data_IF_020084132488
#
_entry.id   IF_020084132488
#
_cell.length_a   1.000
_cell.length_b   1.000
_cell.length_c   1.000
_cell.angle_alpha   90.00
_cell.angle_beta   90.00
_cell.angle_gamma   90.00
#
_symmetry.space_group_name_H-M   'P 1'
#
loop_
_entity.id
_entity.type
_entity.pdbx_description
1 polymer ?
#
# COMPACT_ATOMS: atom_id res chain seq x y z
N UNK A 1 35.39 34.27 4.95
CA UNK A 1 35.52 33.15 4.89
C UNK A 1 34.67 32.61 3.99
N UNK A 2 35.51 32.43 2.68
CA UNK A 2 34.96 31.62 1.61
C UNK A 2 34.24 30.30 1.75
N UNK A 3 33.38 30.04 2.01
CA UNK A 3 33.04 28.47 1.96
C UNK A 3 33.44 27.37 0.95
N UNK A 4 34.32 27.09 0.41
CA UNK A 4 34.65 26.24 -0.21
C UNK A 4 34.18 25.70 -0.64
N UNK A 5 32.89 25.45 -1.80
CA UNK A 5 31.93 24.67 -2.35
C UNK A 5 32.38 23.58 -2.55
N UNK A 6 32.73 21.94 -1.76
CA UNK A 6 32.96 20.87 -1.86
C UNK A 6 31.90 20.37 -2.82
N UNK A 7 33.13 20.21 -3.95
CA UNK A 7 32.11 19.29 -5.44
C UNK A 7 31.36 18.04 -4.51
N UNK A 8 30.12 17.93 -5.18
CA UNK A 8 29.32 17.27 -4.91
C UNK A 8 29.87 15.78 -5.26
N UNK A 9 29.69 15.17 -3.97
CA UNK A 9 30.52 13.90 -4.00
C UNK A 9 29.09 12.80 -3.82
N UNK A 10 29.42 11.22 -4.67
CA UNK A 10 28.34 10.52 -4.67
C UNK A 10 28.53 9.83 -2.70
N UNK A 11 27.30 9.06 -2.88
CA UNK A 11 26.86 9.03 -1.51
C UNK A 11 27.62 7.68 -1.01
N UNK A 12 28.08 7.71 0.41
CA UNK A 12 29.47 6.67 1.40
C UNK A 12 28.45 5.31 1.09
N UNK A 13 27.41 4.95 1.34
CA UNK A 13 26.82 3.88 1.19
C UNK A 13 26.03 3.72 0.07
N UNK A 14 26.76 2.97 -1.12
CA UNK A 14 25.85 2.92 -2.17
C UNK A 14 24.93 1.68 -2.26
N UNK A 15 23.62 1.75 -1.65
CA UNK A 15 22.82 1.15 -1.30
C UNK A 15 22.13 0.94 -2.84
N UNK A 16 21.89 -0.19 -3.68
CA UNK A 16 21.33 -0.49 -4.48
C UNK A 16 20.01 -1.21 -4.60
N UNK A 17 19.27 -0.88 -5.12
CA UNK A 17 17.76 -1.37 -5.45
C UNK A 17 17.89 -2.65 -5.41
N UNK A 18 16.34 -3.39 -5.13
CA UNK A 18 16.70 -5.14 -5.26
C UNK A 18 15.75 -5.29 -6.48
N UNK A 19 15.73 -6.46 -6.99
CA UNK A 19 14.33 -6.58 -7.88
C UNK A 19 13.26 -6.70 -7.50
N UNK A 20 12.11 -6.07 -7.91
CA UNK A 20 10.32 -5.91 -7.62
C UNK A 20 10.52 -4.85 -5.90
N UNK A 21 11.77 -4.26 -5.75
CA UNK A 21 11.88 -3.37 -4.64
C UNK A 21 11.04 -2.25 -4.99
N UNK A 22 10.31 -1.51 -4.31
CA UNK A 22 9.47 0.14 -4.53
C UNK A 22 10.27 0.83 -4.05
N UNK A 23 10.09 1.92 -5.20
CA UNK A 23 10.85 3.00 -4.71
C UNK A 23 11.03 3.85 -3.38
N UNK A 24 9.95 3.99 -2.74
CA UNK A 24 9.54 4.01 -1.08
C UNK A 24 10.63 3.51 -0.65
N UNK A 25 10.30 1.88 -0.76
CA UNK A 25 11.55 1.07 0.26
C UNK A 25 12.98 1.10 -0.16
N UNK A 26 13.10 1.25 -1.25
CA UNK A 26 14.74 1.68 -1.30
C UNK A 26 15.28 2.96 -0.69
N UNK A 27 14.67 4.02 -1.45
CA UNK A 27 14.80 5.13 -0.59
C UNK A 27 15.00 5.43 0.68
N UNK A 28 14.33 5.02 1.75
CA UNK A 28 14.21 4.59 2.68
C UNK A 28 15.19 4.20 3.87
N UNK A 29 15.43 2.69 2.85
CA UNK A 29 17.21 2.46 3.01
C UNK A 29 18.29 3.14 2.87
N UNK A 30 18.35 3.74 1.23
CA UNK A 30 19.55 4.57 1.36
C UNK A 30 19.55 5.81 2.31
N UNK A 31 18.40 6.31 3.21
CA UNK A 31 18.33 7.09 4.23
C UNK A 31 18.40 7.08 5.18
N UNK A 32 18.13 5.38 5.71
CA UNK A 32 18.56 4.99 6.95
C UNK A 32 19.92 4.72 6.84
N UNK A 33 20.80 3.97 6.02
CA UNK A 33 22.52 3.61 5.42
C UNK A 33 22.87 4.73 6.25
N UNK A 34 22.65 6.35 5.62
CA UNK A 34 23.59 7.44 6.27
C UNK A 34 22.20 8.28 7.54
N UNK A 35 21.73 7.58 8.31
CA UNK A 35 21.50 7.96 9.50
C UNK A 35 20.41 9.01 8.81
N UNK A 36 19.99 9.29 8.01
CA UNK A 36 19.00 10.59 7.59
C UNK A 36 17.69 10.35 7.14
N UNK A 37 16.92 11.26 6.82
CA UNK A 37 15.55 11.07 6.60
C UNK A 37 15.89 11.33 4.90
N UNK A 38 14.75 11.17 4.46
CA UNK A 38 14.39 11.51 2.62
C UNK A 38 14.61 12.82 2.61
N UNK A 39 13.67 13.93 3.04
CA UNK A 39 13.32 14.93 2.89
C UNK A 39 15.57 15.38 2.85
N UNK A 40 15.52 15.31 3.91
CA UNK A 40 17.47 15.39 4.20
C UNK A 40 18.59 15.29 3.32
N UNK A 41 17.69 13.90 3.05
CA UNK A 41 18.98 13.10 1.84
C UNK A 41 18.37 14.02 0.49
N UNK A 42 17.43 14.02 -0.02
CA UNK A 42 16.96 15.40 -1.14
C UNK A 42 17.88 16.50 -1.07
N UNK A 43 17.55 16.96 0.03
CA UNK A 43 18.48 18.42 0.22
C UNK A 43 19.98 18.30 0.16
N UNK A 44 20.57 17.31 0.03
CA UNK A 44 21.83 17.15 0.22
C UNK A 44 22.63 16.90 -0.74
N UNK A 45 21.57 16.19 -2.01
CA UNK A 45 21.58 15.94 -3.28
C UNK A 45 21.56 16.95 -4.53
N UNK A 46 21.10 18.50 -3.56
CA UNK A 46 20.92 19.24 -4.38
C UNK A 46 19.39 19.19 -4.88
N UNK A 47 18.81 18.38 -4.23
CA UNK A 47 17.19 18.15 -4.73
C UNK A 47 16.25 18.74 -3.80
N UNK A 48 15.01 19.59 -4.77
CA UNK A 48 13.99 20.08 -4.10
C UNK A 48 13.07 19.37 -2.81
N UNK A 49 12.99 19.64 -1.84
CA UNK A 49 12.48 19.10 -0.30
C UNK A 49 11.12 18.92 -0.58
N UNK A 50 10.90 19.48 -1.58
CA UNK A 50 9.34 19.40 -2.22
C UNK A 50 9.07 18.13 -2.74
N UNK A 51 9.25 17.79 -3.59
CA UNK A 51 9.87 16.36 -4.71
C UNK A 51 9.75 14.99 -3.21
N UNK A 52 10.78 15.66 -2.22
CA UNK A 52 10.88 14.10 -1.23
C UNK A 52 9.58 14.19 -0.17
N UNK A 53 7.89 14.66 -0.81
CA UNK A 53 7.05 14.50 0.18
C UNK A 53 6.20 13.74 -1.14
N UNK A 54 6.82 13.99 -2.39
CA UNK A 54 5.97 13.74 -3.60
C UNK A 54 5.59 11.77 -3.65
N UNK A 55 4.41 11.22 -4.03
CA UNK A 55 4.07 9.80 -3.97
C UNK A 55 5.12 9.24 -5.10
N UNK A 56 6.30 9.03 -5.46
CA UNK A 56 7.03 8.91 -6.77
C UNK A 56 6.95 7.55 -6.75
N UNK A 57 6.91 6.66 -5.80
CA UNK A 57 6.64 5.28 -6.51
C UNK A 57 6.10 5.11 -7.37
N UNK A 58 4.49 5.78 -7.31
CA UNK A 58 3.30 5.60 -8.71
C UNK A 58 4.43 5.94 -9.79
N UNK A 59 5.27 6.01 -9.85
CA UNK A 59 6.18 6.56 -11.64
C UNK A 59 5.40 8.20 -11.80
N UNK A 60 5.53 8.60 -12.84
CA UNK A 60 5.28 9.43 -13.90
C UNK A 60 3.64 9.41 -14.39
N UNK A 61 2.76 8.45 -14.28
CA UNK A 61 1.49 8.75 -14.89
C UNK A 61 0.61 9.70 -13.97
N UNK A 62 -0.15 10.44 -14.66
CA UNK A 62 -1.07 11.38 -14.07
C UNK A 62 -0.48 12.54 -13.45
N UNK A 63 1.32 12.89 -14.01
CA UNK A 63 1.91 14.19 -13.37
C UNK A 63 1.91 15.03 -14.53
N UNK A 64 1.99 16.36 -14.21
CA UNK A 64 2.10 17.72 -14.49
C UNK A 64 3.37 17.97 -15.63
N UNK A 65 3.53 18.58 -16.51
CA UNK A 65 5.08 18.34 -17.28
C UNK A 65 6.08 18.83 -16.06
N UNK A 66 5.89 19.76 -15.37
CA UNK A 66 6.72 20.54 -14.78
C UNK A 66 7.49 18.86 -13.53
N UNK A 67 6.62 18.12 -12.81
CA UNK A 67 6.44 17.22 -12.05
C UNK A 67 7.24 16.36 -12.78
N UNK A 68 6.54 15.78 -14.44
CA UNK A 68 7.61 14.99 -14.63
C UNK A 68 9.26 15.17 -14.51
N UNK A 69 9.21 16.06 -15.32
CA UNK A 69 11.00 16.62 -15.12
C UNK A 69 11.44 16.81 -13.97
N UNK A 70 10.90 17.25 -12.72
CA UNK A 70 11.28 16.68 -11.45
C UNK A 70 11.83 15.60 -11.31
N UNK A 71 10.84 14.58 -11.97
CA UNK A 71 10.80 12.73 -10.91
C UNK A 71 12.44 12.30 -12.28
N UNK A 72 12.60 12.96 -13.44
CA UNK A 72 13.67 12.53 -14.26
C UNK A 72 15.34 13.19 -13.49
N UNK A 73 14.63 14.65 -12.90
CA UNK A 73 16.16 15.19 -12.70
C UNK A 73 16.51 14.75 -11.40
N UNK A 74 15.50 13.93 -10.36
CA UNK A 74 15.83 12.78 -9.46
C UNK A 74 16.53 11.77 -9.73
N UNK A 75 15.75 10.65 -10.53
CA UNK A 75 16.04 9.60 -11.27
C UNK A 75 18.21 9.90 -11.63
N UNK A 76 17.81 10.70 -12.37
CA UNK A 76 19.50 11.04 -12.75
C UNK A 76 20.37 11.73 -11.20
N UNK A 77 20.41 12.32 -11.04
CA UNK A 77 21.00 12.93 -9.13
C UNK A 77 21.25 11.42 -8.27
N UNK A 78 19.78 10.96 -8.11
CA UNK A 78 19.97 9.20 -7.43
C UNK A 78 21.20 8.07 -8.10
N UNK A 79 20.81 8.15 -9.60
CA UNK A 79 21.85 7.63 -9.71
C UNK A 79 22.81 7.82 -9.67
N UNK A 80 23.55 8.70 -10.22
CA UNK A 80 24.87 9.59 -10.13
C UNK A 80 25.34 9.13 -8.64
N UNK A 81 24.43 9.74 -7.14
CA UNK A 81 24.83 9.06 -6.23
C UNK A 81 24.96 8.10 -5.67
N UNK A 82 24.68 6.97 -6.24
CA UNK A 82 24.21 5.65 -5.57
C UNK A 82 25.56 4.93 -7.09
N UNK A 83 26.23 5.23 -7.77
CA UNK A 83 26.62 4.92 -9.09
C UNK A 83 25.86 3.53 -9.61
N UNK A 84 24.64 3.98 -10.11
CA UNK A 84 23.91 2.30 -11.01
C UNK A 84 23.39 3.86 -12.15
N UNK A 85 22.70 2.79 -12.96
CA UNK A 85 22.05 2.91 -14.63
C UNK A 85 20.71 3.57 -13.87
N UNK A 86 20.66 4.72 -14.69
CA UNK A 86 19.03 5.07 -13.93
C UNK A 86 17.84 3.95 -14.27
N UNK A 87 18.22 3.26 -15.43
CA UNK A 87 16.92 1.98 -15.35
C UNK A 87 16.78 1.10 -14.21
N UNK A 88 17.84 1.06 -13.42
CA UNK A 88 17.54 0.34 -12.06
C UNK A 88 16.88 1.28 -11.20
N UNK A 89 16.72 2.30 -11.38
CA UNK A 89 15.65 3.25 -10.31
C UNK A 89 14.39 3.27 -11.20
N UNK A 90 14.22 3.39 -11.87
CA UNK A 90 13.23 3.01 -13.05
C UNK A 90 12.02 1.98 -12.79
N UNK A 91 13.45 0.75 -12.91
CA UNK A 91 12.32 -0.60 -12.28
C UNK A 91 12.09 -0.41 -11.20
N UNK A 92 11.99 0.38 -9.98
CA UNK A 92 11.48 0.75 -9.06
C UNK A 92 10.03 1.08 -8.37
N UNK A 93 9.90 2.13 -10.25
CA UNK A 93 8.79 2.63 -9.82
C UNK A 93 7.22 1.38 -10.86
N UNK A 94 6.69 1.64 -10.41
CA UNK A 94 4.95 1.23 -11.05
C UNK A 94 4.45 1.75 -12.54
N UNK A 95 4.63 3.09 -12.68
CA UNK A 95 4.04 4.01 -13.50
C UNK A 95 2.23 4.01 -13.59
N UNK A 96 1.93 4.07 -12.24
CA UNK A 96 0.36 4.00 -12.84
C UNK A 96 -0.13 4.77 -11.69
N UNK A 97 -1.22 4.87 -11.87
CA UNK A 97 -2.33 6.22 -11.26
C UNK A 97 -2.47 6.17 -10.31
N UNK A 98 -2.78 7.48 -9.35
CA UNK A 98 -2.75 7.25 -7.81
C UNK A 98 -3.40 6.71 -7.22
N UNK A 99 -4.44 6.58 -7.76
CA UNK A 99 -5.94 6.07 -7.26
C UNK A 99 -5.78 4.33 -7.26
N UNK A 100 -4.50 4.17 -7.44
CA UNK A 100 -4.76 2.65 -7.56
C UNK A 100 -3.66 1.65 -6.96
N UNK A 101 -2.49 2.91 -6.20
CA UNK A 101 -1.59 2.76 -5.00
C UNK A 101 -2.21 3.23 -3.48
N UNK A 102 -2.05 2.46 -2.46
CA UNK A 102 -1.86 2.63 -1.62
C UNK A 102 -1.70 4.62 -1.34
N UNK A 103 -2.29 5.06 -0.06
CA UNK A 103 -1.15 5.79 0.07
C UNK A 103 0.01 6.16 0.88
N UNK A 104 1.38 6.62 0.95
CA UNK A 104 2.44 6.69 1.10
C UNK A 104 2.08 6.42 2.38
N UNK A 105 1.92 6.56 3.57
CA UNK A 105 1.93 6.23 4.79
C UNK A 105 1.34 4.56 5.42
N UNK A 106 0.54 4.52 4.27
CA UNK A 106 0.01 3.10 4.72
C UNK A 106 0.95 1.82 3.38
N UNK A 107 1.71 1.80 3.20
CA UNK A 107 2.79 0.97 2.37
C UNK A 107 3.57 0.02 3.50
N UNK A 108 2.62 -0.65 4.23
CA UNK A 108 3.45 -1.04 5.37
C UNK A 108 3.07 -2.55 5.20
N UNK A 109 3.04 -2.95 3.52
CA UNK A 109 2.12 -4.08 4.14
C UNK A 109 3.14 -5.43 3.22
N UNK A 110 3.79 -6.49 3.85
CA UNK A 110 4.80 -7.53 3.77
C UNK A 110 4.60 -8.88 3.70
N UNK A 111 5.18 -9.87 2.83
CA UNK A 111 5.18 -11.19 3.15
C UNK A 111 6.03 -11.51 3.82
N UNK A 112 5.39 -12.24 5.16
CA UNK A 112 6.60 -12.74 5.99
C UNK A 112 7.25 -14.01 5.95
N UNK A 113 7.00 -14.43 4.80
CA UNK A 113 7.93 -15.68 4.07
C UNK A 113 8.85 -14.83 3.00
N UNK A 114 8.34 -13.87 2.37
CA UNK A 114 9.36 -13.49 1.61
C UNK A 114 10.76 -12.86 2.71
N UNK A 115 9.88 -12.13 3.59
CA UNK A 115 11.33 -11.45 4.51
C UNK A 115 11.60 -12.25 5.65
N UNK A 116 11.37 -13.57 5.60
CA UNK A 116 12.41 -14.68 6.44
C UNK A 116 13.23 -15.12 5.01
N UNK A 117 12.87 -15.79 4.12
CA UNK A 117 13.80 -15.58 3.12
C UNK A 117 14.83 -15.03 2.83
N UNK A 118 14.82 -13.26 2.67
CA UNK A 118 15.76 -12.60 2.87
C UNK A 118 16.37 -12.40 3.72
N UNK A 119 15.96 -12.58 4.95
CA UNK A 119 16.81 -12.49 6.18
C UNK A 119 18.11 -13.95 6.55
N UNK A 120 17.55 -15.40 5.74
CA UNK A 120 18.15 -16.15 5.93
C UNK A 120 19.19 -16.38 4.41
N UNK A 121 18.88 -14.95 3.39
CA UNK A 121 19.61 -15.22 2.41
C UNK A 121 21.31 -13.98 2.75
N UNK A 122 20.76 -13.20 3.79
CA UNK A 122 21.67 -12.12 3.98
C UNK A 122 21.35 -10.74 3.39
N UNK A 123 19.99 -11.14 3.00
CA UNK A 123 19.40 -9.78 2.02
C UNK A 123 18.65 -9.25 2.89
N UNK A 124 18.67 -7.69 2.50
CA UNK A 124 17.89 -6.82 3.30
C UNK A 124 16.18 -6.42 2.64
N UNK A 125 15.51 -7.31 4.29
CA UNK A 125 14.17 -7.49 3.98
C UNK A 125 13.77 -5.73 2.60
N UNK A 126 12.61 -6.05 1.83
CA UNK A 126 12.36 -5.34 0.77
C UNK A 126 10.48 -4.76 0.91
N UNK A 127 10.17 -3.97 0.72
CA UNK A 127 8.40 -3.95 0.33
C UNK A 127 8.73 -3.64 -1.19
N UNK A 128 7.42 -4.77 -1.94
CA UNK A 128 7.46 -4.79 -3.18
C UNK A 128 6.68 -3.72 -3.99
N UNK A 129 7.53 -3.47 -5.25
CA UNK A 129 6.48 -3.18 -6.04
C UNK A 129 4.84 -3.43 -6.19
N UNK A 130 4.25 -4.91 -6.07
CA UNK A 130 2.98 -5.55 -5.71
C UNK A 130 2.60 -4.89 -4.93
N UNK A 131 2.95 -4.70 -4.04
CA UNK A 131 2.52 -4.78 -2.51
C UNK A 131 1.73 -3.45 -2.29
N UNK A 132 2.45 -2.58 -2.91
CA UNK A 132 1.83 -0.93 -2.37
C UNK A 132 0.71 -0.81 -3.38
N UNK A 133 -0.05 -1.68 -4.14
CA UNK A 133 -1.14 -1.68 -5.37
C UNK A 133 -2.05 -1.36 -3.79
N UNK A 134 -3.37 -0.99 -4.20
CA UNK A 134 -4.45 -0.93 -3.38
C UNK A 134 -4.95 -2.40 -3.73
N UNK A 135 -5.39 -2.97 -4.91
CA UNK A 135 -5.63 -4.31 -5.00
C UNK A 135 -4.59 -5.58 -4.33
N UNK A 136 -3.72 -5.34 -4.13
CA UNK A 136 -2.70 -6.85 -3.02
C UNK A 136 -3.24 -6.71 -1.86
N UNK A 137 -3.02 -7.85 -2.24
CA UNK A 137 -3.59 -8.50 -0.54
C UNK A 137 -2.73 -9.58 -0.52
N UNK A 138 -2.15 -10.48 -1.60
CA UNK A 138 -1.70 -11.40 -0.86
C UNK A 138 -0.16 -11.97 -2.07
N UNK A 139 0.38 -12.48 -1.38
CA UNK A 139 1.84 -12.53 -2.02
C UNK A 139 1.65 -13.54 -3.04
N UNK A 140 2.63 -13.41 -4.26
CA UNK A 140 2.07 -14.38 -5.72
C UNK A 140 2.97 -15.39 -5.35
N UNK A 141 4.14 -14.96 -4.84
CA UNK A 141 5.11 -16.45 -4.75
C UNK A 141 4.84 -17.17 -3.31
N UNK A 142 4.15 -16.51 -2.37
CA UNK A 142 3.96 -17.81 -1.22
C UNK A 142 2.93 -17.83 -0.96
N UNK A 143 1.56 -17.56 -1.67
CA UNK A 143 0.24 -17.79 -1.47
C UNK A 143 -0.66 -17.26 -0.28
N UNK A 144 0.10 -16.44 0.52
CA UNK A 144 0.07 -16.03 1.99
C UNK A 144 -0.79 -14.48 1.53
N UNK A 145 -1.62 -14.14 2.56
CA UNK A 145 -2.13 -12.83 2.38
C UNK A 145 -1.06 -12.46 3.09
N UNK A 146 -0.90 -10.72 3.03
CA UNK A 146 -0.10 -9.91 3.09
C UNK A 146 -0.31 -9.68 4.93
N UNK A 147 0.83 -9.14 5.55
CA UNK A 147 0.93 -8.54 6.94
C UNK A 147 1.23 -7.53 7.00
N UNK A 148 0.46 -6.38 8.24
CA UNK A 148 1.08 -4.90 8.13
C UNK A 148 2.31 -5.28 9.17
N UNK A 149 3.04 -4.27 8.45
CA UNK A 149 4.70 -4.61 9.59
C UNK A 149 4.14 -3.69 10.80
N UNK A 150 4.60 -4.16 11.99
CA UNK A 150 4.00 -3.83 13.22
C UNK A 150 5.01 -2.09 13.18
N UNK A 151 3.75 -1.01 14.13
CA UNK A 151 4.68 0.06 14.12
C UNK A 151 5.25 0.17 15.51
N UNK A 152 6.78 -0.36 15.52
CA UNK A 152 7.73 -0.14 16.36
C UNK A 152 7.93 1.45 17.16
N UNK A 153 8.17 1.98 18.20
CA UNK A 153 8.77 2.98 18.33
C UNK A 153 10.39 2.09 18.26
N UNK A 154 10.97 3.11 17.25
CA UNK A 154 12.08 2.73 16.84
C UNK A 154 12.84 1.38 16.27
N UNK A 155 13.97 1.12 16.13
CA UNK A 155 14.06 -0.25 15.25
C UNK A 155 14.01 -1.61 16.27
N UNK A 156 13.67 -2.74 15.56
CA UNK A 156 13.25 -4.04 16.26
C UNK A 156 14.38 -5.04 16.09
N UNK A 157 14.96 -5.08 17.39
CA UNK A 157 16.53 -6.21 17.44
C UNK A 157 15.69 -7.20 16.31
N UNK A 158 16.82 -7.69 16.31
CA UNK A 158 16.85 -8.96 14.87
C UNK A 158 15.79 -10.08 15.36
N UNK A 159 15.80 -10.27 17.40
CA UNK A 159 15.53 -11.82 17.78
C UNK A 159 13.96 -10.99 17.81
N UNK A 160 13.36 -9.86 18.13
CA UNK A 160 12.09 -9.12 17.96
C UNK A 160 11.70 -9.37 16.64
N UNK A 161 11.90 -9.62 15.34
CA UNK A 161 12.03 -9.42 14.44
C UNK A 161 11.76 -10.81 13.99
N UNK A 162 12.56 -11.65 14.21
CA UNK A 162 12.44 -12.90 13.90
C UNK A 162 10.85 -13.58 14.50
N UNK A 163 10.63 -13.26 15.33
CA UNK A 163 9.55 -13.83 16.97
C UNK A 163 8.03 -13.27 16.22
N UNK A 164 8.30 -11.84 15.85
CA UNK A 164 6.96 -11.13 14.96
C UNK A 164 7.28 -12.02 13.71
N UNK A 165 7.80 -12.32 12.55
CA UNK A 165 7.43 -13.06 11.54
C UNK A 165 6.76 -14.21 11.93
N UNK A 166 7.33 -14.96 12.71
CA UNK A 166 6.91 -16.30 12.65
C UNK A 166 5.66 -16.50 13.46
N UNK A 167 5.16 -15.17 14.05
CA UNK A 167 3.43 -15.06 14.52
C UNK A 167 2.67 -14.75 13.49
N UNK A 168 3.60 -13.76 12.18
CA UNK A 168 3.11 -13.16 11.44
C UNK A 168 2.64 -14.68 10.00
N UNK A 169 3.43 -15.37 10.15
CA UNK A 169 2.98 -16.50 9.14
C UNK A 169 1.62 -17.15 9.70
N UNK A 170 1.54 -17.63 11.11
CA UNK A 170 0.92 -18.79 11.83
C UNK A 170 -0.46 -17.65 11.65
N UNK A 171 -1.15 -16.62 11.63
CA UNK A 171 -1.49 -15.53 11.34
C UNK A 171 -2.21 -15.63 9.88
N UNK A 172 -1.15 -15.83 8.81
CA UNK A 172 -1.66 -15.53 7.32
C UNK A 172 -1.70 -17.34 6.79
N UNK A 173 -1.73 -17.71 7.72
CA UNK A 173 -1.93 -19.58 7.37
C UNK A 173 -3.15 -19.58 7.47
N UNK A 174 -3.51 -19.31 8.87
CA UNK A 174 -4.85 -19.28 9.46
C UNK A 174 -5.98 -18.38 8.87
N UNK A 175 -5.54 -17.22 8.49
CA UNK A 175 -6.42 -16.52 7.42
C UNK A 175 -6.85 -17.32 5.99
N UNK A 176 -5.62 -17.52 5.28
CA UNK A 176 -6.00 -18.39 4.43
C UNK A 176 -7.08 -19.98 4.28
N UNK A 177 -6.44 -20.19 5.57
CA UNK A 177 -7.08 -21.83 5.46
C UNK A 177 -8.60 -21.01 5.88
N UNK A 178 -9.25 -20.21 7.29
CA UNK A 178 -10.31 -19.97 7.33
C UNK A 178 -11.13 -19.69 6.52
N UNK A 179 -11.14 -18.24 5.35
CA UNK A 179 -11.24 -17.78 4.16
C UNK A 179 -11.53 -18.72 2.79
N UNK A 180 -10.88 -19.02 2.55
CA UNK A 180 -10.71 -20.23 1.39
C UNK A 180 -11.19 -19.68 -0.05
N UNK A 181 -9.63 -18.84 -0.33
CA UNK A 181 -9.86 -18.00 -1.59
C UNK A 181 -10.64 -18.95 -2.51
N UNK A 182 -11.55 -18.18 -3.80
CA UNK A 182 -12.10 -18.86 -4.73
C UNK A 182 -11.09 -18.69 -5.78
N UNK A 183 -10.83 -19.68 -6.28
CA UNK A 183 -9.69 -19.98 -7.38
C UNK A 183 -9.49 -18.55 -8.74
N UNK A 184 -10.91 -18.47 -9.00
CA UNK A 184 -10.96 -17.70 -10.00
C UNK A 184 -10.76 -16.11 -9.77
N UNK A 185 -11.10 -15.69 -8.88
CA UNK A 185 -11.05 -14.36 -8.22
C UNK A 185 -9.50 -14.09 -7.57
N UNK A 186 -8.61 -15.08 -7.34
CA UNK A 186 -7.21 -15.11 -6.99
C UNK A 186 -6.40 -14.78 -8.46
N UNK A 187 -6.84 -16.17 -9.66
CA UNK A 187 -5.88 -15.49 -10.79
C UNK A 187 -6.67 -14.59 -11.22
N UNK A 188 -7.67 -13.67 -11.26
CA UNK A 188 -7.60 -12.43 -12.00
C UNK A 188 -7.18 -11.21 -11.15
N UNK A 189 -6.95 -11.86 -10.00
CA UNK A 189 -6.24 -10.55 -8.94
C UNK A 189 -4.74 -10.81 -9.25
N UNK A 190 -4.28 -11.69 -9.46
CA UNK A 190 -2.77 -12.09 -9.92
C UNK A 190 -2.57 -11.27 -11.28
N UNK A 191 -3.64 -11.44 -12.15
CA UNK A 191 -3.24 -10.95 -13.90
C UNK A 191 -3.23 -9.34 -13.69
N UNK A 192 -4.30 -8.65 -12.87
CA UNK A 192 -4.81 -7.36 -12.49
C UNK A 192 -3.06 -6.80 -11.98
N UNK A 193 -2.39 -7.15 -10.79
CA UNK A 193 -1.35 -6.89 -10.07
C UNK A 193 -0.57 -6.65 -11.11
N UNK A 194 -0.06 -8.24 -11.87
CA UNK A 194 1.24 -8.22 -13.18
C UNK A 194 0.82 -7.10 -14.30
N UNK A 195 -0.61 -6.96 -14.59
CA UNK A 195 -0.37 -5.57 -15.58
C UNK A 195 -0.46 -4.90 -14.88
N UNK A 196 -0.28 -4.51 -13.89
CA UNK A 196 0.09 -2.73 -13.21
C UNK A 196 1.35 -2.70 -12.80
N UNK A 197 2.05 -4.12 -12.53
CA UNK A 197 3.69 -4.17 -12.17
C UNK A 197 3.93 -4.06 -13.50
N UNK A 198 3.70 -4.47 -14.46
CA UNK A 198 4.12 -4.66 -16.00
C UNK A 198 4.00 -3.04 -16.80
N UNK A 199 3.36 -2.37 -16.20
CA UNK A 199 2.48 -1.32 -17.11
C UNK A 199 2.07 -1.87 -18.48
N UNK A 200 1.52 -3.04 -18.33
CA UNK A 200 0.93 -4.10 -19.64
C UNK A 200 -0.46 -3.00 -20.32
N UNK A 201 -0.53 -3.02 -21.23
CA UNK A 201 -1.59 -2.94 -22.23
C UNK A 201 -2.73 -3.35 -22.54
N UNK A 202 -2.75 -4.83 -21.39
CA UNK A 202 -3.72 -5.69 -21.77
C UNK A 202 -5.10 -5.01 -21.40
N UNK A 203 -6.08 -5.32 -22.22
CA UNK A 203 -7.13 -5.15 -21.68
C UNK A 203 -8.42 -5.98 -21.41
N UNK A 204 -8.53 -5.68 -20.03
CA UNK A 204 -9.50 -7.23 -19.35
C UNK A 204 -11.17 -6.61 -20.19
N UNK A 205 -12.16 -7.69 -20.27
CA UNK A 205 -13.39 -7.55 -20.98
C UNK A 205 -14.24 -8.12 -19.90
N UNK A 206 -15.70 -7.87 -20.11
CA UNK A 206 -16.57 -9.32 -19.21
C UNK A 206 -16.82 -8.46 -17.80
N UNK A 207 -17.32 -9.42 -16.77
CA UNK A 207 -16.94 -9.13 -15.30
C UNK A 207 -15.40 -9.34 -14.69
N UNK A 208 -14.10 -10.13 -15.51
CA UNK A 208 -12.78 -9.47 -15.06
C UNK A 208 -12.24 -7.92 -15.15
N UNK A 209 -13.54 -7.31 -15.87
CA UNK A 209 -12.82 -5.67 -16.07
C UNK A 209 -13.55 -5.31 -15.14
N UNK A 210 -15.15 -5.53 -14.80
CA UNK A 210 -15.41 -5.25 -13.81
C UNK A 210 -14.87 -5.40 -12.18
N UNK A 211 -14.56 -7.30 -12.58
CA UNK A 211 -13.63 -7.03 -11.20
C UNK A 211 -12.28 -6.06 -10.66
N UNK A 212 -11.46 -5.97 -12.01
CA UNK A 212 -10.40 -5.42 -11.63
C UNK A 212 -10.44 -3.76 -11.39
N UNK A 213 -11.73 -3.28 -11.98
CA UNK A 213 -12.00 -1.72 -12.08
C UNK A 213 -12.17 -1.52 -10.28
N UNK A 214 -13.02 -2.56 -9.70
CA UNK A 214 -13.03 -2.66 -8.36
C UNK A 214 -12.69 -2.90 -7.37
N UNK A 215 -11.93 -3.48 -7.80
CA UNK A 215 -9.88 -3.73 -6.60
C UNK A 215 -9.62 -2.74 -6.95
N UNK A 216 -8.99 -2.33 -8.32
CA UNK A 216 -7.85 -0.65 -7.97
C UNK A 216 -8.23 0.26 -7.55
N UNK A 217 -9.94 0.33 -7.59
CA UNK A 217 -10.06 1.79 -6.88
C UNK A 217 -10.88 1.10 -5.39
N UNK A 218 -10.48 0.15 -5.13
CA UNK A 218 -11.06 -0.61 -3.26
C UNK A 218 -10.74 0.22 -2.06
N UNK A 219 -11.82 0.96 -1.60
CA UNK A 219 -11.88 1.60 -0.31
C UNK A 219 -11.22 0.64 1.36
N UNK A 220 -11.00 -0.69 0.83
CA UNK A 220 -10.30 -1.27 1.82
C UNK A 220 -9.32 -0.55 2.48
N UNK A 221 -8.48 0.07 2.43
CA UNK A 221 -7.37 1.29 2.58
C UNK A 221 -7.29 1.91 3.96
N UNK A 222 -9.17 2.51 3.93
CA UNK A 222 -9.49 2.58 5.15
C UNK A 222 -9.62 1.84 6.78
N UNK A 223 -9.99 0.79 6.12
CA UNK A 223 -9.79 -0.40 7.30
C UNK A 223 -8.46 -0.77 7.87
N UNK A 224 -8.91 -0.99 9.30
CA UNK A 224 -7.66 -1.15 10.14
C UNK A 224 -7.68 -2.94 9.21
N UNK A 225 -8.36 -3.85 9.09
CA UNK A 225 -8.36 -5.01 8.95
C UNK A 225 -7.98 -5.27 7.21
N UNK A 226 -7.39 -4.40 6.59
CA UNK A 226 -7.39 -3.74 5.01
C UNK A 226 -7.24 -5.51 4.22
N UNK A 227 -6.35 -6.55 4.59
CA UNK A 227 -6.01 -7.31 4.46
C UNK A 227 -6.94 -8.64 4.43
N UNK A 228 -7.65 -8.65 5.29
CA UNK A 228 -8.62 -9.76 6.20
C UNK A 228 -9.96 -9.17 4.81
N UNK A 229 -9.88 -8.32 4.58
CA UNK A 229 -11.05 -7.51 4.13
C UNK A 229 -11.22 -7.86 2.80
N UNK A 230 -10.47 -7.73 2.33
CA UNK A 230 -9.37 -8.21 1.16
C UNK A 230 -9.88 -9.70 0.59
N UNK A 231 -9.34 -10.34 1.18
CA UNK A 231 -9.03 -11.88 1.48
C UNK A 231 -10.84 -12.15 1.78
N UNK A 232 -11.32 -11.59 2.03
CA UNK A 232 -13.00 -12.11 2.67
C UNK A 232 -13.72 -11.30 0.69
N UNK A 233 -12.95 -10.63 0.60
CA UNK A 233 -13.84 -10.23 -1.06
C UNK A 233 -13.27 -11.50 -1.88
N UNK A 234 -12.55 -11.71 -1.68
CA UNK A 234 -11.94 -12.94 -2.71
C UNK A 234 -12.20 -14.40 -2.09
N UNK A 235 -13.41 -14.24 -1.17
CA UNK A 235 -13.85 -15.69 -0.73
C UNK A 235 -15.14 -15.69 -0.83
N UNK A 236 -15.36 -17.20 -0.92
CA UNK A 236 -17.03 -17.74 -1.48
C UNK A 236 -18.08 -17.08 -0.37
N UNK A 237 -17.52 -16.09 0.27
CA UNK A 237 -18.33 -15.17 1.38
C UNK A 237 -18.25 -14.02 1.81
N UNK A 238 -17.99 -13.56 0.15
CA UNK A 238 -17.66 -11.81 0.76
C UNK A 238 -18.74 -10.67 0.33
N UNK A 239 -19.93 -11.19 0.87
CA UNK A 239 -21.30 -10.15 1.35
C UNK A 239 -20.95 -9.06 1.79
N UNK A 240 -20.14 -8.94 2.86
CA UNK A 240 -20.07 -8.25 3.91
C UNK A 240 -18.94 -7.07 3.38
N UNK A 241 -18.06 -7.47 2.36
CA UNK A 241 -16.88 -6.24 2.00
C UNK A 241 -17.83 -5.40 0.79
N UNK A 242 -19.00 -5.82 0.07
CA UNK A 242 -20.05 -4.46 -0.65
C UNK A 242 -20.57 -3.92 0.36
N UNK A 243 -20.91 -4.09 1.25
CA UNK A 243 -21.88 -3.02 2.72
C UNK A 243 -20.47 -2.07 2.95
N UNK A 244 -19.66 -2.60 3.30
CA UNK A 244 -18.50 -1.75 3.78
C UNK A 244 -17.65 -0.51 2.88
N UNK A 245 -17.91 -1.16 1.17
CA UNK A 245 -17.31 -0.01 0.26
C UNK A 245 -18.47 1.20 0.37
N UNK A 246 -19.44 0.53 0.13
CA UNK A 246 -21.08 1.28 0.18
C UNK A 246 -20.79 2.27 1.35
N UNK A 247 -21.02 2.02 2.71
CA UNK A 247 -20.89 2.64 3.84
C UNK A 247 -19.63 4.26 3.50
N UNK A 248 -18.49 3.53 3.05
CA UNK A 248 -17.19 4.37 3.32
C UNK A 248 -18.00 5.77 2.09
N UNK A 249 -18.24 4.71 0.79
CA UNK A 249 -18.85 5.90 0.10
C UNK A 249 -19.73 7.11 0.16
N UNK A 250 -20.77 6.67 0.74
CA UNK A 250 -21.79 7.81 0.91
C UNK A 250 -21.26 8.62 2.66
N UNK A 251 -20.26 8.51 3.03
CA UNK A 251 -19.63 9.57 4.25
C UNK A 251 -18.46 10.41 3.95
N UNK A 252 -18.09 9.62 2.86
CA UNK A 252 -17.04 10.99 2.07
C UNK A 252 -17.21 12.27 2.15
N UNK A 253 -16.65 13.42 2.16
CA UNK A 253 -16.90 14.84 2.25
C UNK A 253 -15.66 14.88 0.69
N UNK A 254 -16.58 14.35 -0.44
CA UNK A 254 -15.27 14.41 -1.77
C UNK A 254 -15.85 12.89 -2.74
N UNK A 255 -16.68 13.79 -3.29
CA UNK A 255 -17.36 12.85 -4.72
C UNK A 255 -17.19 11.86 -4.84
N UNK A 256 -17.48 10.43 -4.46
CA UNK A 256 -17.39 8.75 -4.88
C UNK A 256 -17.48 9.18 -6.56
N UNK A 257 -16.31 8.91 -7.28
CA UNK A 257 -16.60 8.84 -8.74
C UNK A 257 -18.27 8.02 -8.98
N UNK A 258 -19.00 8.64 -10.02
CA UNK A 258 -19.97 8.39 -10.39
C UNK A 258 -20.25 6.21 -10.87
N UNK A 259 -19.44 5.90 -10.37
CA UNK A 259 -19.21 4.54 -10.48
C UNK A 259 -19.60 3.83 -9.38
N UNK A 260 -19.12 4.13 -8.29
CA UNK A 260 -19.46 3.85 -7.13
C UNK A 260 -20.86 3.32 -6.55
N UNK A 261 -21.84 3.95 -7.09
CA UNK A 261 -23.00 4.30 -6.86
C UNK A 261 -23.70 3.65 -8.06
N UNK A 262 -23.32 3.22 -8.97
CA UNK A 262 -23.50 1.69 -9.71
C UNK A 262 -23.19 0.89 -9.61
N UNK A 263 -22.51 0.50 -8.57
CA UNK A 263 -22.64 -1.01 -8.27
C UNK A 263 -23.38 -1.87 -7.43
N UNK A 264 -24.51 -2.62 -8.45
CA UNK A 264 -25.24 -3.02 -7.56
C UNK A 264 -24.64 -4.08 -7.28
N UNK A 265 -25.42 -5.17 -5.95
CA UNK A 265 -25.39 -6.24 -5.31
C UNK A 265 -25.59 -7.42 -6.21
N UNK A 266 -25.32 -8.38 -6.05
CA UNK A 266 -25.41 -9.52 -7.13
C UNK A 266 -26.45 -10.07 -6.72
N UNK A 267 -27.17 -10.29 -7.98
CA UNK A 267 -28.69 -10.21 -8.18
C UNK A 267 -29.32 -11.70 -7.45
N UNK A 268 -29.28 -11.71 -5.99
CA UNK A 268 -29.66 -13.10 -5.26
C UNK A 268 -30.24 -11.79 -4.10
N UNK A 269 -31.88 -12.41 -3.77
CA UNK A 269 -33.00 -11.75 -3.57
C UNK A 269 -32.84 -11.53 -1.51
N UNK A 270 -33.00 -9.94 -0.88
CA UNK A 270 -33.00 -9.81 -0.06
C UNK A 270 -33.08 -10.31 1.14
N UNK A 271 -33.53 -11.53 1.19
CA UNK A 271 -34.10 -12.67 1.88
C UNK A 271 -33.00 -13.03 3.03
N UNK A 272 -31.53 -12.59 2.62
CA UNK A 272 -30.27 -13.54 3.36
C UNK A 272 -29.20 -12.55 4.05
N UNK A 273 -30.25 -11.66 3.79
CA UNK A 273 -29.40 -10.30 4.65
C UNK A 273 -29.63 -11.13 6.20
N UNK A 274 -29.05 -11.91 6.65
CA UNK A 274 -29.00 -12.00 8.23
C UNK A 274 -27.58 -11.64 7.93
N UNK A 275 -27.52 -10.91 8.75
CA UNK A 275 -26.37 -10.79 9.66
C UNK A 275 -26.62 -11.74 10.82
N UNK A 276 -25.75 -12.93 11.10
CA UNK A 276 -26.02 -13.72 11.58
C UNK A 276 -26.30 -13.18 13.14
N UNK A 277 -27.53 -13.37 13.55
CA UNK A 277 -28.33 -13.49 14.92
C UNK A 277 -27.56 -14.40 15.58
N UNK A 278 -26.40 -14.25 16.63
CA UNK A 278 -25.66 -15.22 16.74
C UNK A 278 -26.17 -16.18 17.76
N UNK A 279 -25.78 -17.68 17.30
CA UNK A 279 -25.61 -18.85 18.23
C UNK A 279 -24.78 -19.64 17.76
N UNK A 280 -23.57 -18.86 17.97
CA UNK A 280 -21.89 -19.79 18.20
C UNK A 280 -21.27 -18.91 19.17
N UNK A 281 -20.53 -18.97 20.28
CA UNK A 281 -19.65 -18.24 21.24
C UNK A 281 -19.03 -17.78 20.32
N UNK A 282 -19.06 -16.57 20.44
CA UNK A 282 -17.49 -15.21 19.95
C UNK A 282 -16.34 -15.94 20.05
N UNK A 283 -15.68 -16.51 18.88
CA UNK A 283 -14.10 -16.74 18.54
C UNK A 283 -13.19 -15.29 18.70
N UNK A 284 -12.59 -15.17 19.46
CA UNK A 284 -12.20 -14.05 19.51
C UNK A 284 -11.54 -12.64 18.08
N UNK A 285 -11.83 -13.56 16.87
CA UNK A 285 -11.94 -12.45 15.77
C UNK A 285 -13.19 -12.32 14.76
N UNK A 286 -14.24 -12.14 15.65
CA UNK A 286 -15.30 -12.09 15.23
C UNK A 286 -15.06 -10.12 14.74
N UNK A 287 -15.03 -9.93 13.86
CA UNK A 287 -15.45 -8.38 13.51
C UNK A 287 -16.64 -7.44 14.20
N UNK A 288 -16.90 -7.63 14.97
CA UNK A 288 -18.27 -7.39 15.63
C UNK A 288 -18.56 -5.90 15.16
N UNK A 289 -19.70 -5.85 15.13
CA UNK A 289 -20.72 -4.19 14.97
C UNK A 289 -19.94 -3.48 15.95
N UNK A 290 -19.47 -3.51 17.62
CA UNK A 290 -18.02 -3.14 18.36
C UNK A 290 -17.40 -2.34 17.52
N UNK A 291 -16.39 -3.12 16.29
CA UNK A 291 -15.13 -2.85 15.97
C UNK A 291 -15.48 -2.08 14.26
N UNK A 292 -16.70 -2.34 13.85
CA UNK A 292 -17.05 -1.42 12.89
C UNK A 292 -17.71 0.11 13.92
N UNK A 293 -17.95 -0.01 14.58
CA UNK A 293 -18.49 1.01 15.46
C UNK A 293 -17.53 1.90 16.09
N UNK A 294 -16.21 1.39 16.26
CA UNK A 294 -14.95 1.34 17.23
C UNK A 294 -14.18 2.11 16.10
N UNK A 295 -14.33 1.76 14.77
CA UNK A 295 -13.49 2.60 13.59
C UNK A 295 -14.26 3.29 13.32
N UNK A 296 -15.66 3.50 13.26
CA UNK A 296 -16.32 4.60 13.01
C UNK A 296 -15.90 5.80 14.10
N UNK A 297 -16.19 5.32 15.23
CA UNK A 297 -15.78 6.30 16.47
C UNK A 297 -14.40 7.32 16.10
N UNK A 298 -13.29 6.24 15.92
CA UNK A 298 -12.37 6.98 15.74
C UNK A 298 -11.98 7.98 13.93
N UNK A 299 -12.57 7.54 13.53
CA UNK A 299 -12.90 8.43 12.45
C UNK A 299 -13.92 9.85 12.70
N UNK A 300 -14.42 9.45 13.22
CA UNK A 300 -15.75 10.97 13.94
C UNK A 300 -14.34 11.49 14.85
N UNK A 301 -13.94 11.16 15.57
CA UNK A 301 -12.63 11.65 16.62
C UNK A 301 -11.68 13.05 15.85
N UNK A 302 -11.17 12.18 14.13
CA UNK A 302 -10.69 12.40 13.82
C UNK A 302 -10.79 13.83 12.65
N UNK A 303 -12.28 13.44 12.42
CA UNK A 303 -13.14 14.63 11.88
C UNK A 303 -12.98 15.75 12.55
N UNK A 304 -13.64 15.43 13.95
CA UNK A 304 -13.63 16.92 14.87
C UNK A 304 -12.50 17.56 15.36
N UNK A 305 -11.37 16.77 15.12
CA UNK A 305 -10.31 17.34 15.27
C UNK A 305 -9.57 18.35 14.36
N UNK A 306 -9.81 17.76 12.94
CA UNK A 306 -9.86 18.29 11.82
C UNK A 306 -10.55 19.82 11.58
N UNK A 307 -11.69 19.75 12.07
CA UNK A 307 -12.69 21.05 11.79
C UNK A 307 -12.12 21.77 12.57
N UNK A 308 -11.97 21.63 13.81
CA UNK A 308 -11.44 22.20 14.83
C UNK A 308 -10.12 22.99 13.95
N UNK A 309 -9.32 22.33 14.00
CA UNK A 309 -7.66 22.68 13.23
C UNK A 309 -7.89 23.54 12.28
N UNK A 310 -8.68 23.46 11.28
CA UNK A 310 -9.33 24.22 10.43
C UNK A 310 -10.42 25.97 10.42
N UNK A 311 -10.77 25.43 11.61
CA UNK A 311 -11.73 26.76 12.35
C UNK A 311 -10.38 27.51 12.78
N UNK A 312 -9.23 27.10 13.61
CA UNK A 312 -8.25 27.73 14.27
C UNK A 312 -7.41 28.16 13.03
N UNK A 313 -6.96 27.44 11.63
CA UNK A 313 -5.78 28.48 11.27
C UNK A 313 -6.33 28.38 9.82
N UNK A 314 -7.81 28.19 9.62
CA UNK A 314 -8.54 28.56 8.34
C UNK A 314 -7.74 27.42 7.41
N UNK A 315 -8.55 27.28 6.07
CA UNK A 315 -8.68 26.22 5.06
C UNK A 315 -7.48 26.71 4.27
N UNK A 316 -6.16 25.76 4.30
CA UNK A 316 -4.90 25.19 3.19
C UNK A 316 -6.07 25.33 1.74
N UNK A 317 -5.12 25.94 1.12
CA UNK A 317 -6.18 25.70 -0.37
C UNK A 317 -4.81 24.54 -0.64
N UNK A 318 -5.45 23.65 -1.82
CA UNK A 318 -5.18 22.62 -2.59
C UNK A 318 -4.40 22.77 -3.59
#
# INVERSE_FOLDING_TARGET
MTVLALEPQPLAFRVRPQADECFDSWIDRVAAAHETTRPALFRHLGLEAAIASLDLARGTCGLSNEQYFAVYQVIGQLAWAVEIEVQQIEGTFLNVEASVVLPRRQRRYVCPLCWQQALRDGRAPIIRKEWILRMSWRCQVHALPLCALPVADGAMSEQAVGSWLSGAVARAESLRWKLGAHPRLVEWNAEGVDTLVRASRKRFKGEKKAYVDRFQANLFHFAHDRIAMLALAHSRVGKATWGFERLVALELPGRPGREVMTLQPPKLPPRRWRISKGSLRPGSHDAGVLDLVLAYAHLRVRRDAQTQVEAQFGRFPS
#
